data_IF_660707411475
#
_entry.id   IF_660707411475
#
_cell.length_a   1.000
_cell.length_b   1.000
_cell.length_c   1.000
_cell.angle_alpha   90.00
_cell.angle_beta   90.00
_cell.angle_gamma   90.00
#
_symmetry.space_group_name_H-M   'P 1'
#
loop_
_entity.id
_entity.type
_entity.pdbx_description
1 polymer ?
#
# COMPACT_ATOMS: atom_id res chain seq x y z
N UNK A 1 17.11 23.29 0.95
CA UNK A 1 16.00 22.41 1.96
C UNK A 1 14.54 22.17 1.77
N UNK A 2 14.59 20.70 1.49
CA UNK A 2 12.92 19.82 1.79
C UNK A 2 12.05 20.75 0.83
N UNK A 3 12.26 20.28 -0.29
CA UNK A 3 11.21 19.62 -1.23
C UNK A 3 9.99 18.37 -0.48
N UNK A 4 9.24 18.76 -0.03
CA UNK A 4 8.77 17.64 1.05
C UNK A 4 7.81 16.74 -0.39
N UNK A 5 7.86 15.69 -0.04
CA UNK A 5 7.05 15.11 -0.72
C UNK A 5 5.58 14.53 -1.53
N UNK A 6 5.27 14.77 -2.72
CA UNK A 6 3.94 14.53 -3.33
C UNK A 6 4.61 13.15 -4.23
N UNK A 7 5.22 12.19 -4.05
CA UNK A 7 5.35 10.61 -4.75
C UNK A 7 3.82 9.99 -4.70
N UNK A 8 2.76 10.36 -5.30
CA UNK A 8 1.20 10.14 -5.24
C UNK A 8 1.70 9.28 -6.86
N UNK A 9 2.45 7.89 -6.29
CA UNK A 9 2.70 7.57 -8.06
C UNK A 9 2.17 5.69 -7.85
N UNK A 10 2.24 5.25 -6.67
CA UNK A 10 1.03 4.08 -6.33
C UNK A 10 1.21 3.99 -4.63
N UNK A 11 -0.11 4.61 -4.54
CA UNK A 11 -0.07 3.84 -2.67
C UNK A 11 -0.33 2.36 -2.71
N UNK A 12 0.69 1.72 -2.46
CA UNK A 12 0.27 0.21 -2.98
C UNK A 12 -0.63 0.00 -0.82
N UNK A 13 -1.81 0.21 -1.46
CA UNK A 13 -3.03 0.52 -0.59
C UNK A 13 -3.96 -0.42 -0.87
N UNK A 14 -4.42 -1.18 0.18
CA UNK A 14 -5.39 -2.42 -0.05
C UNK A 14 -6.25 -1.57 0.02
N UNK A 15 -7.09 -1.94 -1.16
CA UNK A 15 -8.47 -1.76 -1.10
C UNK A 15 -9.66 -2.49 -1.00
N UNK A 16 -9.20 -3.47 -0.14
CA UNK A 16 -10.17 -4.62 0.40
C UNK A 16 -11.27 -3.80 1.40
N UNK A 17 -12.89 -3.98 1.33
CA UNK A 17 -13.63 -3.34 1.68
C UNK A 17 -13.16 -3.58 3.72
N UNK A 18 -12.66 -3.14 4.32
CA UNK A 18 -12.65 -2.66 5.64
C UNK A 18 -10.93 -2.95 6.03
N UNK A 19 -9.49 -2.98 4.64
CA UNK A 19 -8.37 -3.25 5.58
C UNK A 19 -7.71 -1.92 5.20
N UNK A 20 -7.87 -0.87 4.22
CA UNK A 20 -7.47 0.30 4.14
C UNK A 20 -5.91 0.77 4.27
N UNK A 21 -5.02 -0.52 4.24
CA UNK A 21 -3.32 -0.80 4.91
C UNK A 21 -2.68 0.19 3.49
N UNK A 22 -1.64 0.59 4.18
CA UNK A 22 -0.88 1.35 2.89
C UNK A 22 0.55 0.86 3.34
N UNK A 23 1.20 -0.03 2.25
CA UNK A 23 2.67 -0.20 2.36
C UNK A 23 3.38 0.55 1.76
N UNK A 24 4.70 0.80 2.34
CA UNK A 24 5.96 1.40 1.61
C UNK A 24 6.52 0.09 -0.18
N UNK A 25 5.90 -0.58 -0.05
CA UNK A 25 6.90 -1.86 -1.33
C UNK A 25 5.43 -2.53 -2.02
N UNK A 26 5.39 -2.80 -3.18
CA UNK A 26 4.02 -3.56 -4.17
C UNK A 26 4.58 -4.96 -3.59
N UNK A 27 5.23 -5.35 -2.96
CA UNK A 27 5.85 -6.61 -2.44
C UNK A 27 4.89 -7.48 -1.18
N UNK A 28 4.62 -6.30 -0.14
CA UNK A 28 3.98 -6.10 1.00
C UNK A 28 2.80 -6.45 0.97
N UNK A 29 2.28 -5.31 0.16
CA UNK A 29 1.15 -5.33 -0.57
C UNK A 29 0.19 -7.12 -1.04
N UNK A 30 1.18 -7.41 -2.01
CA UNK A 30 0.76 -8.48 -2.31
C UNK A 30 0.63 -9.78 -1.32
N UNK A 31 1.83 -9.75 -0.61
CA UNK A 31 1.94 -10.96 0.35
C UNK A 31 0.75 -10.77 1.47
N UNK A 32 0.69 -9.33 1.72
CA UNK A 32 -1.10 -9.32 2.40
C UNK A 32 -2.17 -9.46 2.17
N UNK A 33 -2.31 -9.32 0.22
CA UNK A 33 -3.30 -10.03 0.12
C UNK A 33 -3.70 -11.38 0.07
N UNK A 34 -2.46 -12.09 -0.26
CA UNK A 34 -2.22 -13.22 -0.53
C UNK A 34 -2.60 -13.77 0.62
N UNK A 35 -2.03 -13.37 2.06
CA UNK A 35 -2.11 -13.80 3.25
C UNK A 35 -3.66 -13.69 3.74
N UNK A 36 -4.20 -12.52 3.76
CA UNK A 36 -5.46 -12.05 4.78
C UNK A 36 -6.31 -12.05 3.92
N UNK A 37 -6.45 -11.58 2.60
CA UNK A 37 -7.72 -12.23 1.64
C UNK A 37 -7.86 -13.20 0.79
N UNK A 38 -7.23 -14.14 0.89
CA UNK A 38 -7.07 -15.91 -0.01
C UNK A 38 -7.78 -16.16 0.70
#
# INVERSE_FOLDING_TARGET
MTGVAAVSFFSNACRFSGCGLAFPSLGELIEHIEDTHI
#
